data_IF_643999814677
#
_entry.id   IF_643999814677
#
_cell.length_a   1.000
_cell.length_b   1.000
_cell.length_c   1.000
_cell.angle_alpha   90.00
_cell.angle_beta   90.00
_cell.angle_gamma   90.00
#
_symmetry.space_group_name_H-M   'P 1'
#
loop_
_entity.id
_entity.type
_entity.pdbx_description
1 polymer ?
#
# COMPACT_ATOMS: atom_id res chain seq x y z
N UNK A 1 -52.82 -17.97 29.69
CA UNK A 1 -51.08 -17.73 29.33
C UNK A 1 -50.77 -18.86 28.31
N UNK A 2 -50.55 -17.74 26.58
CA UNK A 2 -50.28 -19.25 25.67
C UNK A 2 -49.34 -19.48 25.55
N UNK A 3 -49.16 -20.91 25.17
CA UNK A 3 -47.34 -21.39 25.09
C UNK A 3 -46.99 -20.78 23.86
N UNK A 4 -47.62 -19.64 22.74
CA UNK A 4 -47.05 -18.97 22.01
C UNK A 4 -46.94 -18.28 22.40
N UNK A 5 -46.88 -17.58 23.68
CA UNK A 5 -46.47 -16.11 24.26
C UNK A 5 -45.07 -16.37 24.80
N UNK A 6 -45.05 -17.97 25.26
CA UNK A 6 -43.67 -17.91 26.09
C UNK A 6 -42.30 -18.36 24.92
N UNK A 7 -42.89 -18.66 23.88
CA UNK A 7 -42.09 -19.01 22.87
C UNK A 7 -41.10 -17.09 21.88
N UNK A 8 -42.14 -16.27 21.76
CA UNK A 8 -41.92 -15.17 21.46
C UNK A 8 -40.77 -14.24 22.34
N UNK A 9 -40.91 -14.70 23.56
CA UNK A 9 -39.57 -13.64 24.49
C UNK A 9 -37.87 -14.66 24.73
N UNK A 10 -37.82 -15.90 24.34
CA UNK A 10 -36.69 -16.44 24.08
C UNK A 10 -35.99 -16.08 22.64
N UNK A 11 -36.84 -15.42 21.51
CA UNK A 11 -36.82 -15.93 20.23
C UNK A 11 -35.86 -13.95 20.28
N UNK A 12 -35.90 -13.20 21.21
CA UNK A 12 -35.33 -11.96 21.19
C UNK A 12 -34.23 -11.84 22.16
N UNK A 13 -33.26 -12.72 22.50
CA UNK A 13 -32.23 -12.42 23.38
C UNK A 13 -31.09 -13.77 22.65
N UNK A 14 -31.06 -14.03 21.28
CA UNK A 14 -30.05 -13.95 20.47
C UNK A 14 -29.66 -13.44 19.10
N UNK A 15 -29.64 -12.32 19.44
CA UNK A 15 -29.09 -11.13 18.49
C UNK A 15 -27.86 -11.10 19.30
N UNK A 16 -27.02 -11.91 19.28
CA UNK A 16 -25.55 -11.60 19.04
C UNK A 16 -24.98 -10.29 18.06
N UNK A 17 -24.83 -8.86 18.41
CA UNK A 17 -24.54 -8.53 17.27
C UNK A 17 -23.11 -9.48 16.78
N UNK A 18 -22.98 -9.75 15.66
CA UNK A 18 -21.50 -10.29 15.07
C UNK A 18 -21.24 -8.86 14.96
N UNK A 19 -20.51 -7.91 15.58
CA UNK A 19 -19.34 -7.25 15.44
C UNK A 19 -18.63 -8.47 14.63
N UNK A 20 -18.80 -7.87 13.64
CA UNK A 20 -18.06 -8.64 12.35
C UNK A 20 -17.03 -7.47 12.50
N UNK A 21 -15.67 -7.63 13.09
CA UNK A 21 -14.60 -6.65 12.83
C UNK A 21 -14.79 -6.55 11.11
N UNK A 22 -15.18 -5.42 10.82
CA UNK A 22 -15.02 -4.67 9.98
C UNK A 22 -13.19 -4.82 9.60
N UNK A 23 -12.80 -5.89 9.00
CA UNK A 23 -11.53 -6.40 8.22
C UNK A 23 -11.16 -4.84 8.00
N UNK A 24 -10.23 -4.52 8.65
CA UNK A 24 -9.73 -3.05 8.39
C UNK A 24 -9.21 -3.10 6.40
N UNK A 25 -9.88 -3.02 5.60
CA UNK A 25 -9.38 -2.94 4.54
C UNK A 25 -7.91 -3.05 4.35
N UNK A 26 -6.79 -3.92 3.70
CA UNK A 26 -5.79 -3.78 4.15
C UNK A 26 -5.33 -2.45 3.15
N UNK A 27 -5.74 -1.86 2.61
CA UNK A 27 -5.34 -0.41 1.43
C UNK A 27 -6.56 -0.13 1.42
N UNK A 28 -6.31 1.96 1.13
CA UNK A 28 -6.93 2.47 0.44
C UNK A 28 -7.76 2.20 -0.76
N UNK A 29 -8.72 2.70 -1.52
CA UNK A 29 -9.62 2.20 -2.35
C UNK A 29 -8.86 3.59 -3.18
N UNK A 30 -8.16 3.31 -4.63
CA UNK A 30 -8.33 4.14 -5.52
C UNK A 30 -8.71 3.64 -6.71
N UNK A 31 -8.99 4.06 -7.76
CA UNK A 31 -9.49 3.65 -9.12
C UNK A 31 -8.29 3.85 -10.25
N UNK A 32 -8.96 2.79 -11.39
CA UNK A 32 -7.36 2.45 -12.39
C UNK A 32 -7.57 4.11 -13.13
N UNK A 33 -6.87 4.98 -13.88
CA UNK A 33 -7.28 5.86 -14.61
C UNK A 33 -5.88 5.77 -15.99
N UNK A 34 -6.25 5.49 -17.03
CA UNK A 34 -5.51 5.62 -18.08
C UNK A 34 -5.58 6.48 -19.42
N UNK A 35 -5.32 7.33 -19.69
CA UNK A 35 -5.01 8.60 -20.76
C UNK A 35 -6.15 8.06 -21.51
N UNK A 36 -6.07 6.79 -22.03
CA UNK A 36 -6.29 6.27 -23.35
C UNK A 36 -7.53 5.06 -23.04
N UNK A 37 -8.02 4.92 -21.96
CA UNK A 37 -9.26 4.39 -21.41
C UNK A 37 -8.90 2.69 -21.21
N UNK A 38 -7.54 2.07 -21.24
CA UNK A 38 -7.39 0.95 -21.66
C UNK A 38 -7.50 0.22 -20.05
N UNK A 39 -6.53 -1.01 -20.41
CA UNK A 39 -6.69 -1.40 -18.86
C UNK A 39 -5.08 -1.41 -18.50
N UNK A 40 -5.38 -1.79 -16.88
CA UNK A 40 -3.96 -1.58 -16.17
C UNK A 40 -3.47 -2.60 -15.87
N UNK A 41 -2.44 -3.12 -16.10
CA UNK A 41 -1.30 -4.76 -16.33
C UNK A 41 -1.45 -4.65 -14.71
N UNK A 42 -1.23 -5.93 -14.44
CA UNK A 42 -1.10 -6.44 -13.00
C UNK A 42 -0.28 -7.69 -13.07
N UNK A 43 1.12 -7.47 -11.95
CA UNK A 43 2.13 -7.79 -12.05
C UNK A 43 2.55 -8.50 -10.49
N UNK A 44 3.44 -9.81 -10.79
CA UNK A 44 4.25 -10.56 -9.80
C UNK A 44 4.84 -9.89 -9.11
N UNK A 45 5.84 -9.50 -9.79
CA UNK A 45 6.60 -8.32 -8.95
C UNK A 45 6.76 -6.57 -9.51
N UNK A 46 7.63 -5.81 -8.67
CA UNK A 46 7.13 -4.15 -9.11
C UNK A 46 7.91 -4.09 -10.19
N UNK A 47 8.39 -4.96 -11.38
CA UNK A 47 9.63 -4.77 -12.32
C UNK A 47 8.95 -5.12 -13.59
N UNK A 48 9.19 -4.20 -14.60
CA UNK A 48 9.04 -4.06 -15.83
C UNK A 48 9.42 -5.12 -16.98
N UNK A 49 8.82 -6.84 -16.51
CA UNK A 49 9.95 -7.95 -17.07
C UNK A 49 8.67 -8.74 -17.63
N UNK A 50 9.04 -9.89 -17.80
CA UNK A 50 7.83 -10.73 -18.42
C UNK A 50 6.88 -11.59 -17.09
N UNK A 51 6.44 -11.13 -16.53
CA UNK A 51 5.50 -10.92 -14.86
C UNK A 51 4.00 -10.20 -15.15
N UNK A 52 3.56 -10.44 -16.13
CA UNK A 52 1.87 -9.77 -16.05
C UNK A 52 1.21 -11.37 -15.51
N UNK A 53 0.46 -10.84 -14.56
CA UNK A 53 -0.71 -12.35 -14.47
C UNK A 53 -2.00 -11.71 -14.35
N UNK A 54 -2.35 -10.54 -14.61
CA UNK A 54 -3.36 -10.25 -15.05
C UNK A 54 -4.00 -8.08 -15.41
N UNK A 55 -4.84 -8.17 -15.53
CA UNK A 55 -5.46 -6.79 -15.97
C UNK A 55 -6.48 -6.25 -14.91
N UNK A 56 -6.52 -5.13 -14.81
CA UNK A 56 -7.74 -4.36 -14.17
C UNK A 56 -8.03 -3.42 -14.93
N UNK A 57 -9.33 -3.23 -15.23
CA UNK A 57 -10.18 -2.02 -16.36
C UNK A 57 -9.98 -1.14 -15.91
N UNK A 58 -10.56 0.01 -16.80
CA UNK A 58 -10.43 1.29 -16.32
C UNK A 58 -11.85 1.43 -15.33
N UNK A 59 -11.59 2.19 -14.71
CA UNK A 59 -12.64 2.66 -13.47
C UNK A 59 -12.48 1.63 -12.38
N UNK A 60 -12.14 0.16 -12.56
CA UNK A 60 -11.92 -0.61 -11.63
C UNK A 60 -11.61 -0.20 -10.33
N UNK A 61 -11.76 -0.10 -9.16
CA UNK A 61 -12.15 -0.10 -7.49
C UNK A 61 -10.57 -1.06 -7.52
N UNK A 62 -9.41 -1.15 -6.74
CA UNK A 62 -8.45 -1.06 -6.19
C UNK A 62 -8.19 -0.66 -4.53
N UNK A 63 -7.96 -2.06 -4.05
CA UNK A 63 -7.36 -1.76 -2.92
C UNK A 63 -6.06 -1.64 -2.40
N UNK A 64 -5.28 -0.29 -2.15
CA UNK A 64 -4.03 -0.33 -2.42
C UNK A 64 -3.00 -0.18 -1.39
N UNK A 65 -2.58 -0.85 -1.25
CA UNK A 65 -1.53 -1.17 0.76
C UNK A 65 -0.97 -0.05 0.74
N UNK A 66 -0.03 0.10 -0.18
CA UNK A 66 1.11 0.91 -0.44
C UNK A 66 1.68 1.22 -1.57
N UNK A 67 2.26 2.35 -1.74
CA UNK A 67 2.97 3.18 -2.64
C UNK A 67 4.40 3.27 -2.98
N UNK A 68 5.18 2.98 -3.93
CA UNK A 68 6.57 3.15 -4.10
C UNK A 68 7.40 4.75 -4.67
N UNK A 69 8.51 5.12 -4.30
CA UNK A 69 8.93 6.19 -4.83
C UNK A 69 9.47 5.43 -6.47
N UNK A 70 9.25 4.46 -6.97
CA UNK A 70 9.51 4.07 -7.87
C UNK A 70 8.44 3.84 -8.62
N UNK A 71 7.50 4.26 -8.74
CA UNK A 71 6.44 4.59 -9.24
C UNK A 71 5.41 3.19 -9.32
N UNK A 72 5.55 2.53 -8.41
CA UNK A 72 4.67 0.87 -7.95
C UNK A 72 3.62 1.39 -7.13
N UNK A 73 2.77 0.59 -6.80
CA UNK A 73 1.58 -0.17 -5.71
C UNK A 73 1.76 -1.16 -5.70
N UNK A 74 1.56 -1.51 -4.56
CA UNK A 74 0.59 -2.78 -3.94
C UNK A 74 0.00 -2.85 -3.50
N UNK A 75 -1.17 -3.81 -4.20
CA UNK A 75 -2.70 -3.98 -4.42
C UNK A 75 -3.16 -5.01 -3.80
N UNK A 76 -4.11 -5.56 -3.02
CA UNK A 76 -4.98 -6.30 -2.92
C UNK A 76 -5.18 -7.36 -3.84
N UNK A 77 -5.00 -8.82 -4.41
CA UNK A 77 -5.15 -9.90 -5.15
C UNK A 77 -5.79 -11.09 -4.73
N UNK A 78 -6.72 -11.37 -5.99
CA UNK A 78 -7.23 -12.83 -5.45
C UNK A 78 -7.97 -12.62 -4.50
N UNK A 79 -8.29 -11.14 -3.59
CA UNK A 79 -9.69 -11.45 -2.75
C UNK A 79 -9.01 -12.39 -0.95
N UNK A 80 -7.96 -12.25 -0.80
CA UNK A 80 -7.38 -12.65 0.48
C UNK A 80 -6.12 -11.84 0.60
N UNK A 81 -5.94 -11.34 1.96
CA UNK A 81 -4.91 -10.62 2.71
C UNK A 81 -3.57 -11.27 2.51
N UNK A 82 -3.17 -12.14 2.31
CA UNK A 82 -1.61 -12.96 1.72
C UNK A 82 -1.74 -12.84 0.51
N UNK A 83 -2.66 -12.99 -1.06
CA UNK A 83 -2.53 -12.55 -1.70
C UNK A 83 -2.21 -11.09 -2.62
N UNK A 84 -0.65 -10.61 -3.16
CA UNK A 84 -0.77 -9.24 -3.20
C UNK A 84 -0.05 -9.18 -4.50
N UNK A 85 -0.38 -7.86 -5.22
CA UNK A 85 -0.04 -7.97 -6.42
C UNK A 85 0.40 -6.74 -6.85
N UNK A 86 1.28 -5.98 -8.02
CA UNK A 86 1.95 -5.08 -8.38
C UNK A 86 1.12 -4.15 -9.47
N UNK A 87 1.01 -2.80 -9.52
CA UNK A 87 0.87 -2.54 -10.96
C UNK A 87 1.42 -0.84 -10.33
N UNK A 88 1.29 -0.17 -11.71
CA UNK A 88 2.08 1.15 -11.68
C UNK A 88 0.99 2.79 -11.09
N UNK A 89 1.87 2.92 -10.27
CA UNK A 89 0.98 3.79 -9.24
C UNK A 89 0.93 4.87 -9.63
N UNK A 90 0.88 5.75 -10.85
CA UNK A 90 0.86 6.37 -12.11
C UNK A 90 -0.50 6.48 -12.67
N UNK A 91 -0.88 5.22 -12.93
CA UNK A 91 -2.70 5.29 -13.38
C UNK A 91 -3.46 4.62 -12.15
N UNK A 92 -3.47 4.87 -10.97
CA UNK A 92 -4.09 5.81 -10.06
C UNK A 92 -4.45 6.59 -9.46
N UNK A 93 -6.10 6.52 -9.83
CA UNK A 93 -6.66 8.02 -8.94
C UNK A 93 -7.48 7.69 -7.71
N UNK A 94 -7.41 8.84 -6.70
CA UNK A 94 -7.92 9.40 -5.63
C UNK A 94 -9.81 9.23 -5.88
N UNK A 95 -9.89 9.59 -7.14
CA UNK A 95 -11.41 9.82 -7.52
C UNK A 95 -11.62 8.66 -8.88
N UNK A 96 -12.71 8.49 -8.85
CA UNK A 96 -13.53 7.53 -9.57
C UNK A 96 -13.50 8.76 -11.08
N UNK A 97 -13.13 7.91 -11.98
CA UNK A 97 -13.11 8.34 -13.52
C UNK A 97 -14.50 8.33 -13.80
N UNK A 98 -15.20 9.46 -13.91
CA UNK A 98 -16.67 9.66 -14.54
C UNK A 98 -16.71 9.42 -16.14
N UNK A 99 -15.81 9.66 -16.94
CA UNK A 99 -15.97 9.06 -18.20
C UNK A 99 -14.71 8.84 -18.96
N UNK A 100 -15.07 7.46 -19.93
CA UNK A 100 -14.09 6.78 -20.32
C UNK A 100 -13.37 7.49 -21.59
N UNK A 101 -12.32 8.18 -21.57
CA UNK A 101 -11.09 8.78 -23.06
C UNK A 101 -11.95 7.41 -23.90
N UNK A 102 -12.10 7.95 -25.11
CA UNK A 102 -12.77 7.23 -26.41
C UNK A 102 -12.17 7.40 -27.28
N UNK A 103 -10.70 8.49 -26.89
CA UNK A 103 -9.33 8.81 -28.09
C UNK A 103 -8.49 7.90 -27.91
N UNK A 104 -7.63 7.05 -28.69
CA UNK A 104 -6.90 6.65 -28.66
C UNK A 104 -5.66 7.46 -28.89
N UNK A 105 -4.90 7.72 -27.36
CA UNK A 105 -3.58 7.98 -27.09
C UNK A 105 -2.56 7.20 -26.61
N UNK A 106 -1.25 7.35 -27.61
CA UNK A 106 -0.52 6.55 -27.56
C UNK A 106 -0.15 5.96 -26.04
N UNK A 107 0.01 4.98 -25.51
CA UNK A 107 0.44 4.39 -24.17
C UNK A 107 2.00 5.40 -23.56
N UNK A 108 1.46 6.18 -22.90
CA UNK A 108 3.00 6.56 -22.79
C UNK A 108 4.10 5.56 -21.67
N UNK A 109 5.33 5.41 -22.74
CA UNK A 109 6.05 4.51 -22.58
C UNK A 109 6.21 4.47 -20.84
N UNK A 110 7.03 2.88 -20.41
CA UNK A 110 6.79 3.20 -19.50
C UNK A 110 8.61 3.38 -18.28
N UNK A 111 8.20 4.11 -17.54
CA UNK A 111 9.47 4.65 -16.51
C UNK A 111 9.95 3.74 -16.49
N UNK A 112 11.18 2.90 -16.83
CA UNK A 112 12.15 2.34 -16.27
C UNK A 112 12.18 2.47 -14.58
N UNK A 113 11.86 1.49 -13.95
CA UNK A 113 12.37 1.37 -12.85
C UNK A 113 13.86 0.79 -12.31
N UNK A 114 14.68 1.46 -11.61
CA UNK A 114 15.63 1.39 -11.66
C UNK A 114 15.92 -0.25 -11.84
N UNK A 115 17.12 -0.52 -12.22
CA UNK A 115 17.32 -1.84 -12.64
C UNK A 115 17.63 -2.61 -10.84
N UNK A 116 16.59 -3.70 -10.94
CA UNK A 116 16.34 -4.11 -9.38
C UNK A 116 17.99 -4.74 -9.31
N UNK A 117 18.30 -4.49 -7.96
CA UNK A 117 19.59 -5.06 -7.03
C UNK A 117 18.87 -6.05 -6.60
N UNK A 118 20.14 -7.31 -6.19
CA UNK A 118 19.75 -8.47 -5.55
C UNK A 118 18.83 -8.91 -4.64
N UNK A 119 17.39 -8.08 -4.09
CA UNK A 119 16.61 -7.92 -2.81
C UNK A 119 15.80 -8.28 -3.33
N UNK A 120 14.76 -8.89 -4.43
CA UNK A 120 13.19 -8.29 -4.72
C UNK A 120 12.46 -9.40 -4.20
N UNK A 121 13.22 -10.83 -3.85
CA UNK A 121 12.61 -11.17 -2.61
C UNK A 121 12.25 -11.18 -1.72
N UNK A 122 13.26 -10.46 -0.71
CA UNK A 122 13.14 -9.59 0.61
C UNK A 122 11.90 -8.47 0.56
N UNK A 123 12.15 -7.85 -0.26
CA UNK A 123 11.57 -6.76 -0.82
C UNK A 123 9.61 -7.38 -1.13
N UNK A 124 9.56 -8.72 -1.26
CA UNK A 124 8.30 -9.00 -1.98
C UNK A 124 8.19 -9.74 -0.69
N UNK A 125 8.80 -10.40 0.17
CA UNK A 125 8.22 -10.86 1.72
C UNK A 125 7.82 -10.02 2.69
N UNK A 126 8.60 -8.74 2.40
CA UNK A 126 7.92 -7.16 3.42
C UNK A 126 6.68 -7.12 3.15
N UNK A 127 6.53 -6.55 1.61
CA UNK A 127 5.08 -6.49 1.18
C UNK A 127 3.75 -7.32 1.55
N UNK A 128 4.49 -8.54 1.27
CA UNK A 128 3.27 -9.42 1.57
C UNK A 128 2.77 -9.10 2.98
N UNK A 129 3.56 -8.45 3.85
CA UNK A 129 3.33 -8.17 5.44
C UNK A 129 2.42 -6.91 5.22
N UNK A 130 2.36 -6.00 4.21
CA UNK A 130 2.33 -4.76 4.26
C UNK A 130 0.40 -4.38 4.96
N UNK A 131 0.34 -3.02 5.78
CA UNK A 131 -0.66 -2.80 5.89
C UNK A 131 -1.01 -1.28 5.82
N UNK A 132 -2.16 -0.54 5.75
CA UNK A 132 -2.09 1.03 6.20
C UNK A 132 -2.72 0.92 7.27
N UNK A 133 -2.07 2.41 8.43
CA UNK A 133 -2.28 2.35 9.62
C UNK A 133 -2.90 4.24 9.81
N UNK A 134 -3.48 4.17 10.70
CA UNK A 134 -3.95 5.81 10.96
C UNK A 134 -2.60 6.67 10.80
N UNK A 135 -2.59 7.45 10.44
CA UNK A 135 -1.08 8.17 10.44
C UNK A 135 -0.29 8.75 12.13
N UNK A 136 0.41 8.16 12.01
CA UNK A 136 1.14 9.05 13.18
C UNK A 136 2.38 8.98 13.30
N UNK A 137 2.79 10.48 14.31
CA UNK A 137 4.08 10.37 13.91
C UNK A 137 5.30 10.20 14.46
N UNK A 138 6.68 9.39 13.63
CA UNK A 138 7.54 9.13 14.12
C UNK A 138 8.73 9.92 14.23
N UNK A 139 9.93 9.89 15.36
CA UNK A 139 11.35 10.63 14.99
C UNK A 139 12.85 9.42 14.61
N UNK A 140 13.29 9.64 13.89
CA UNK A 140 14.09 9.18 13.41
C UNK A 140 15.05 9.04 14.79
N UNK A 141 15.40 8.04 15.01
CA UNK A 141 16.84 7.45 16.13
C UNK A 141 17.54 7.16 15.79
N UNK A 142 18.98 6.96 15.23
CA UNK A 142 19.89 6.35 14.55
C UNK A 142 20.57 5.86 16.13
N UNK A 143 21.71 4.51 15.60
CA UNK A 143 22.43 4.04 16.78
C UNK A 143 23.48 4.73 17.28
N UNK A 144 23.83 5.47 16.38
CA UNK A 144 25.16 6.74 16.99
C UNK A 144 24.44 8.10 16.93
N UNK A 145 25.44 8.81 18.05
CA UNK A 145 24.43 10.39 18.23
C UNK A 145 24.93 11.05 17.32
N UNK A 146 23.66 12.06 17.19
CA UNK A 146 24.16 12.56 15.38
C UNK A 146 24.26 11.90 14.17
N UNK A 147 23.64 10.63 14.23
CA UNK A 147 23.59 9.96 13.23
C UNK A 147 22.47 10.13 12.06
N UNK A 148 22.13 8.99 11.77
CA UNK A 148 21.01 9.55 11.02
C UNK A 148 20.51 8.04 10.26
N UNK A 149 19.41 7.53 9.90
CA UNK A 149 18.19 6.92 9.68
C UNK A 149 18.35 6.61 7.82
N UNK A 150 18.49 5.54 6.91
CA UNK A 150 18.41 5.85 5.96
C UNK A 150 16.87 5.89 5.11
N UNK A 151 16.39 6.76 4.89
CA UNK A 151 15.51 6.13 3.67
C UNK A 151 15.35 5.49 2.33
N UNK A 152 14.35 4.76 1.73
CA UNK A 152 15.00 3.62 1.13
C UNK A 152 13.32 3.77 0.13
N UNK A 153 13.89 3.66 -1.22
CA UNK A 153 12.63 3.66 -2.40
C UNK A 153 11.45 2.10 -2.25
N UNK A 154 12.20 1.12 -1.22
CA UNK A 154 11.03 -0.17 -0.75
C UNK A 154 11.31 -1.04 0.02
N UNK A 155 10.95 -1.86 1.24
CA UNK A 155 11.65 -1.92 2.42
C UNK A 155 12.16 -2.96 2.59
N UNK A 156 13.49 -2.63 1.91
CA UNK A 156 14.63 -3.72 1.95
C UNK A 156 16.15 -2.89 1.86
N UNK A 157 16.89 -3.90 3.38
CA UNK A 157 18.24 -3.25 3.48
C UNK A 157 19.28 -3.01 2.14
N UNK A 158 18.89 -3.54 1.04
CA UNK A 158 18.90 -3.82 -0.29
C UNK A 158 18.58 -2.67 -1.13
N UNK A 159 17.52 -1.47 -0.48
CA UNK A 159 17.25 -1.20 -1.98
C UNK A 159 17.98 0.08 -1.55
N UNK A 160 18.06 0.41 -2.83
CA UNK A 160 18.68 2.27 -2.59
C UNK A 160 18.12 3.22 -1.89
N UNK A 161 18.88 4.02 -1.50
CA UNK A 161 18.59 4.74 -0.59
C UNK A 161 18.06 6.50 -1.30
N UNK A 162 16.72 7.05 -1.26
CA UNK A 162 16.41 7.77 -1.88
C UNK A 162 17.28 8.87 -0.38
N UNK A 163 16.93 8.75 0.49
CA UNK A 163 17.96 10.11 1.38
C UNK A 163 18.45 9.34 2.82
N UNK A 164 18.89 10.58 3.34
CA UNK A 164 18.88 10.15 5.13
C UNK A 164 18.19 11.15 5.84
N UNK A 165 17.39 10.66 7.27
CA UNK A 165 16.84 11.35 8.01
C UNK A 165 17.66 11.39 9.04
N UNK A 166 18.18 12.60 9.56
CA UNK A 166 18.99 12.98 11.21
C UNK A 166 18.43 12.51 12.17
N UNK A 167 18.96 12.36 13.14
CA UNK A 167 18.29 12.53 14.42
C UNK A 167 17.24 13.49 14.90
N UNK A 168 16.05 12.83 15.51
CA UNK A 168 15.01 13.80 15.47
C UNK A 168 13.85 13.80 14.89
N UNK A 169 14.75 14.03 13.17
CA UNK A 169 13.40 14.24 12.25
C UNK A 169 12.46 13.64 12.37
N UNK A 170 11.52 14.47 12.05
CA UNK A 170 10.37 13.49 12.30
C UNK A 170 9.43 13.53 10.58
N UNK A 171 8.67 12.55 11.13
CA UNK A 171 8.11 11.67 9.73
C UNK A 171 6.70 11.05 10.11
N UNK A 172 5.48 10.85 8.76
CA UNK A 172 4.23 10.90 9.04
C UNK A 172 4.47 9.21 8.38
N UNK A 173 4.13 8.15 9.38
CA UNK A 173 4.06 6.98 9.25
C UNK A 173 2.24 6.99 8.42
N UNK A 174 2.67 6.36 7.31
CA UNK A 174 0.81 6.36 6.62
C UNK A 174 1.20 4.19 6.84
N UNK A 175 1.90 3.64 6.23
CA UNK A 175 2.03 2.21 6.48
C UNK A 175 2.46 1.25 6.87
N UNK A 176 2.87 0.27 7.51
CA UNK A 176 3.83 -0.26 7.87
C UNK A 176 4.03 -1.64 7.99
N UNK A 177 4.83 -2.16 7.21
CA UNK A 177 5.12 -3.59 7.10
C UNK A 177 6.18 -4.44 8.23
N UNK A 178 6.43 -5.82 8.51
CA UNK A 178 7.31 -6.62 9.45
C UNK A 178 8.32 -5.09 9.81
N UNK A 179 9.20 -5.10 9.22
CA UNK A 179 10.30 -4.73 9.56
C UNK A 179 9.96 -3.27 9.43
N UNK A 180 9.42 -2.49 8.67
CA UNK A 180 9.70 -1.36 7.89
C UNK A 180 8.52 -0.74 8.07
N UNK A 181 8.57 1.27 8.07
CA UNK A 181 7.37 1.85 8.12
C UNK A 181 7.36 2.64 6.61
N UNK A 182 6.14 2.91 5.74
CA UNK A 182 6.36 3.96 4.77
C UNK A 182 6.10 5.00 5.61
N UNK A 183 7.03 5.82 5.33
CA UNK A 183 6.80 7.47 5.84
C UNK A 183 6.24 8.45 4.52
N UNK A 184 6.28 9.76 5.23
CA UNK A 184 6.13 10.50 4.26
C UNK A 184 6.84 11.91 5.18
N UNK A 185 7.69 12.31 4.40
CA UNK A 185 8.34 13.57 4.93
C UNK A 185 7.98 14.85 4.70
N UNK A 186 6.86 15.59 6.25
CA UNK A 186 5.41 16.63 5.92
C UNK A 186 6.69 18.12 5.39
N UNK A 187 7.99 18.06 5.38
CA UNK A 187 8.74 19.39 4.46
C UNK A 187 8.55 19.09 3.02
N UNK A 188 8.90 18.27 2.32
CA UNK A 188 9.30 17.42 1.44
C UNK A 188 7.70 17.03 0.48
N UNK A 189 7.06 16.03 1.38
CA UNK A 189 6.47 15.68 0.63
C UNK A 189 6.21 14.19 0.11
N UNK A 190 7.81 13.70 0.12
CA UNK A 190 8.66 13.10 0.10
C UNK A 190 8.09 11.58 0.22
N UNK A 191 8.09 10.43 -0.16
CA UNK A 191 7.58 8.84 0.53
C UNK A 191 8.54 8.13 0.49
N UNK A 192 8.74 7.51 1.49
CA UNK A 192 9.81 6.27 1.49
C UNK A 192 9.30 5.41 2.57
N UNK A 193 10.38 4.09 2.53
CA UNK A 193 10.51 3.08 3.75
C UNK A 193 11.72 3.62 4.96
N UNK A 194 11.17 3.45 5.94
CA UNK A 194 12.56 3.77 7.07
C UNK A 194 12.32 2.51 8.02
N UNK A 195 13.52 2.16 8.42
CA UNK A 195 13.72 1.02 9.31
C UNK A 195 12.86 0.80 10.83
N UNK A 196 12.09 0.21 11.47
CA UNK A 196 11.30 0.50 12.68
C UNK A 196 11.99 0.59 14.03
N UNK A 197 13.00 -0.37 13.96
CA UNK A 197 14.21 -0.21 15.15
C UNK A 197 14.83 0.99 15.12
N UNK A 198 14.83 2.37 14.24
CA UNK A 198 15.68 3.18 13.89
C UNK A 198 14.26 4.17 14.39
N UNK A 199 13.78 4.16 14.73
CA UNK A 199 12.43 5.47 14.87
C UNK A 199 11.53 5.13 16.29
N UNK A 200 11.47 5.92 16.96
CA UNK A 200 10.39 5.73 17.63
C UNK A 200 8.97 6.36 17.53
N UNK A 201 7.86 6.29 18.16
CA UNK A 201 6.77 7.19 18.19
C UNK A 201 6.79 8.44 19.03
N UNK A 202 6.84 9.66 18.63
CA UNK A 202 6.64 10.78 18.89
C UNK A 202 5.35 10.97 19.94
#
# INVERSE_FOLDING_TARGET
MNRKLLALILALMTLAALLVPAAQASGVIMYVYTENGGSLNVRRDPIVTNNIIGKLNYGQAVSVRITMANGWACIDWNGTDTSVAYVQSRYLSWTVPTTRPVTPTPAPAPTAAPSGGSGLDAVNAEFRTARQVTPFIVVSRPARASGWVNLRWAPSVDAERITTCPQGKELTVLAETKNWYQVQDPATGMIGFIMRQYVQMR
#
